data_IF_816143812882
#
_entry.id   IF_816143812882
#
_cell.length_a   1.000
_cell.length_b   1.000
_cell.length_c   1.000
_cell.angle_alpha   90.00
_cell.angle_beta   90.00
_cell.angle_gamma   90.00
#
_symmetry.space_group_name_H-M   'P 1'
#
loop_
_entity.id
_entity.type
_entity.pdbx_description
1 polymer ?
#
# COMPACT_ATOMS: atom_id res chain seq x y z
N UNK A 1 27.37 51.70 30.66
CA UNK A 1 26.26 51.49 31.08
C UNK A 1 24.94 50.52 30.62
N UNK A 2 24.57 51.15 29.23
CA UNK A 2 23.64 51.50 28.41
C UNK A 2 23.44 50.44 27.51
N UNK A 3 25.18 49.88 26.91
CA UNK A 3 24.82 48.68 26.44
C UNK A 3 25.09 47.57 26.60
N UNK A 4 25.25 46.66 27.37
CA UNK A 4 24.74 45.91 28.01
C UNK A 4 23.70 45.45 28.58
N UNK A 5 22.79 46.52 28.99
CA UNK A 5 20.94 46.51 29.06
C UNK A 5 20.43 46.03 27.74
N UNK A 6 20.91 46.87 26.83
CA UNK A 6 20.60 46.39 25.54
C UNK A 6 20.32 44.67 25.05
N UNK A 7 22.01 44.46 25.41
CA UNK A 7 22.03 43.21 24.53
C UNK A 7 21.12 42.09 25.85
N UNK A 8 20.72 42.58 26.96
CA UNK A 8 19.62 41.48 27.79
C UNK A 8 18.66 41.49 27.38
N UNK A 9 17.77 42.86 27.13
CA UNK A 9 16.92 43.21 26.26
C UNK A 9 16.10 41.95 25.55
N UNK A 10 17.52 42.14 24.05
CA UNK A 10 17.62 41.54 22.35
C UNK A 10 17.36 39.80 23.52
N UNK A 11 18.30 39.77 24.19
CA UNK A 11 18.26 37.67 24.25
C UNK A 11 16.98 37.31 24.99
N UNK A 12 16.24 38.26 26.04
CA UNK A 12 14.71 37.89 26.20
C UNK A 12 14.05 37.86 25.29
N UNK A 13 14.12 38.77 24.14
CA UNK A 13 13.24 38.62 23.13
C UNK A 13 13.08 37.35 22.27
N UNK A 14 14.30 36.92 21.80
CA UNK A 14 14.71 36.05 21.31
C UNK A 14 14.04 34.95 22.00
N UNK A 15 13.93 34.27 23.44
CA UNK A 15 13.84 33.43 24.18
C UNK A 15 12.35 33.52 24.35
N UNK A 16 11.80 34.55 24.13
CA UNK A 16 9.84 34.56 23.95
C UNK A 16 9.59 34.02 22.84
N UNK A 17 10.05 34.17 21.28
CA UNK A 17 10.21 33.68 20.52
C UNK A 17 9.84 32.62 20.01
N UNK A 18 10.67 31.54 20.74
CA UNK A 18 10.91 29.93 20.64
C UNK A 18 9.81 29.45 21.21
N UNK A 19 9.59 30.27 22.42
CA UNK A 19 8.37 29.02 23.05
C UNK A 19 6.64 29.18 22.33
N UNK A 20 6.41 29.82 21.21
CA UNK A 20 5.22 30.08 20.63
C UNK A 20 5.05 29.19 19.53
N UNK A 21 6.52 27.76 19.54
CA UNK A 21 5.89 26.88 18.43
C UNK A 21 5.76 25.14 18.86
N UNK A 22 5.20 25.41 20.32
CA UNK A 22 4.44 24.66 20.64
C UNK A 22 3.20 23.92 20.09
N UNK A 23 3.25 24.03 18.95
CA UNK A 23 2.42 23.01 18.33
C UNK A 23 2.30 22.07 18.66
N UNK A 24 0.42 22.28 19.47
CA UNK A 24 -0.15 21.12 19.99
C UNK A 24 -0.70 19.98 19.02
N UNK A 25 0.07 19.19 19.47
CA UNK A 25 -0.25 18.05 18.20
C UNK A 25 -1.61 17.69 18.51
N UNK A 26 -2.56 18.40 18.32
CA UNK A 26 -3.98 17.85 18.45
C UNK A 26 -3.75 16.30 17.45
N UNK A 27 -4.62 16.01 18.16
CA UNK A 27 -4.90 14.14 17.77
C UNK A 27 -5.95 14.89 17.10
N UNK A 28 -5.74 14.66 15.65
CA UNK A 28 -6.84 15.15 14.06
C UNK A 28 -7.64 14.16 14.08
N UNK A 29 -8.87 13.98 14.17
CA UNK A 29 -10.10 12.79 14.42
C UNK A 29 -9.86 13.04 13.05
N UNK A 30 -9.94 11.29 12.68
CA UNK A 30 -10.10 10.63 11.46
C UNK A 30 -10.92 11.09 10.83
N UNK A 31 -10.58 11.63 9.84
CA UNK A 31 -11.44 12.60 8.45
C UNK A 31 -11.91 11.46 7.55
N UNK A 32 -13.44 11.46 7.24
CA UNK A 32 -14.51 10.72 6.18
C UNK A 32 -13.53 10.05 5.00
N UNK A 33 -12.51 11.37 4.43
CA UNK A 33 -11.52 10.84 3.60
C UNK A 33 -10.75 9.44 3.50
N UNK A 34 -10.27 9.85 4.90
CA UNK A 34 -9.16 8.72 5.71
C UNK A 34 -10.14 7.78 5.57
N UNK A 35 -11.33 7.24 6.35
CA UNK A 35 -12.01 6.49 6.01
C UNK A 35 -11.98 5.97 4.90
N UNK A 36 -12.61 6.78 3.67
CA UNK A 36 -13.04 5.98 2.60
C UNK A 36 -11.40 5.06 2.00
N UNK A 37 -10.03 5.99 2.52
CA UNK A 37 -9.37 5.07 1.82
C UNK A 37 -9.02 3.76 2.61
N UNK A 38 -9.43 4.14 3.77
CA UNK A 38 -9.36 2.72 4.52
C UNK A 38 -10.15 1.55 3.51
N UNK A 39 -11.35 1.82 3.14
CA UNK A 39 -12.30 1.04 2.36
C UNK A 39 -11.69 0.67 1.28
N UNK A 40 -11.21 1.75 0.61
CA UNK A 40 -10.64 1.26 -0.88
C UNK A 40 -9.44 0.65 -0.59
N UNK A 41 -8.70 0.35 0.61
CA UNK A 41 -7.51 -0.66 0.71
C UNK A 41 -7.88 -1.92 0.98
N UNK A 42 -9.83 -2.00 1.85
CA UNK A 42 -10.13 -3.44 2.08
C UNK A 42 -10.46 -4.54 0.72
N UNK A 43 -11.30 -2.91 -0.22
CA UNK A 43 -11.70 -3.74 -1.52
C UNK A 43 -10.44 -3.90 -2.49
N UNK A 44 -9.54 -3.88 -2.16
CA UNK A 44 -8.54 -3.60 -2.71
C UNK A 44 -7.78 -5.16 -2.64
N UNK A 45 -7.57 -5.44 -1.14
CA UNK A 45 -7.17 -6.62 -1.19
C UNK A 45 -8.36 -7.83 -1.05
N UNK A 46 -9.70 -7.39 -0.97
CA UNK A 46 -10.32 -8.61 -1.90
C UNK A 46 -10.06 -8.64 -3.16
N UNK A 47 -9.97 -7.56 -3.90
CA UNK A 47 -9.93 -7.91 -5.61
C UNK A 47 -8.73 -8.68 -5.86
N UNK A 48 -7.30 -8.53 -4.76
CA UNK A 48 -6.29 -9.33 -5.04
C UNK A 48 -6.24 -10.77 -4.16
N UNK A 49 -7.40 -11.17 -3.53
CA UNK A 49 -7.60 -12.22 -3.27
C UNK A 49 -8.52 -13.56 -3.74
N UNK A 50 -8.97 -12.49 -4.77
CA UNK A 50 -9.93 -13.37 -5.91
C UNK A 50 -9.28 -13.31 -7.20
N UNK A 51 -8.05 -12.28 -7.24
CA UNK A 51 -6.99 -12.92 -8.37
C UNK A 51 -5.72 -13.93 -7.82
N UNK A 52 -5.95 -15.04 -6.97
CA UNK A 52 -5.20 -15.99 -6.15
C UNK A 52 -3.90 -15.25 -5.95
N UNK A 53 -4.10 -14.04 -5.16
CA UNK A 53 -2.68 -13.29 -4.94
C UNK A 53 -1.98 -13.98 -4.15
N UNK A 54 -2.84 -14.77 -3.00
CA UNK A 54 -2.35 -15.87 -1.50
C UNK A 54 -1.50 -17.08 -2.52
N UNK A 55 -1.61 -17.43 -3.65
CA UNK A 55 -1.38 -18.79 -4.58
C UNK A 55 0.30 -17.93 -4.98
N UNK A 56 0.04 -16.46 -6.19
CA UNK A 56 0.65 -16.05 -7.07
C UNK A 56 1.86 -15.07 -6.37
N UNK A 57 1.42 -14.79 -4.92
CA UNK A 57 2.50 -13.57 -4.40
C UNK A 57 2.13 -13.38 -3.24
N UNK A 58 2.74 -14.64 -2.57
CA UNK A 58 1.92 -14.93 -1.35
C UNK A 58 2.56 -13.82 -0.27
N UNK A 59 4.20 -13.53 -0.35
CA UNK A 59 4.69 -12.42 0.13
C UNK A 59 3.82 -11.20 0.41
N UNK A 60 3.88 -10.81 -1.02
CA UNK A 60 3.24 -8.97 -0.78
C UNK A 60 2.14 -9.10 -0.57
N UNK A 61 0.53 -10.08 -0.85
CA UNK A 61 -0.43 -10.72 -0.86
C UNK A 61 -0.33 -10.15 1.15
N UNK A 62 0.43 -11.17 1.91
CA UNK A 62 0.95 -10.59 3.38
C UNK A 62 1.39 -9.62 4.25
N UNK A 63 1.74 -8.89 3.23
CA UNK A 63 2.29 -7.29 3.52
C UNK A 63 1.15 -6.90 3.75
N UNK A 64 0.64 -6.80 2.86
CA UNK A 64 -0.99 -5.83 2.23
C UNK A 64 -1.88 -6.19 3.85
N UNK A 65 -1.96 -7.62 3.70
CA UNK A 65 -2.47 -8.10 5.13
C UNK A 65 -2.49 -7.22 6.03
N UNK A 66 -0.95 -7.52 6.59
CA UNK A 66 -0.24 -7.14 7.86
C UNK A 66 -0.76 -5.33 8.10
N UNK A 67 -0.22 -4.98 7.24
CA UNK A 67 -0.23 -3.31 6.98
C UNK A 67 -2.15 -3.10 7.07
N UNK A 68 -2.93 -3.63 6.68
CA UNK A 68 -4.25 -3.47 7.00
C UNK A 68 -4.73 -3.75 8.21
N UNK A 69 -4.01 -4.52 9.05
CA UNK A 69 -3.98 -5.03 10.62
C UNK A 69 -3.38 -3.72 11.16
N UNK A 70 -2.67 -2.79 10.78
CA UNK A 70 -1.79 -2.01 11.61
C UNK A 70 -2.86 -0.62 11.21
N UNK A 71 -3.35 -0.41 10.12
CA UNK A 71 -4.20 0.54 9.69
C UNK A 71 -5.44 0.61 10.80
N UNK A 72 -6.29 -0.56 10.92
CA UNK A 72 -7.45 -0.84 12.23
C UNK A 72 -6.44 -0.56 13.57
N UNK A 73 -5.37 -1.02 13.67
CA UNK A 73 -5.02 -0.38 15.60
C UNK A 73 -4.49 0.59 15.37
N UNK A 74 -4.49 1.63 14.67
CA UNK A 74 -4.26 3.32 14.65
C UNK A 74 -5.71 3.86 14.37
N UNK A 75 -6.87 3.04 13.67
CA UNK A 75 -8.02 3.52 13.98
C UNK A 75 -8.39 3.78 15.13
N UNK A 76 -8.66 2.59 16.14
CA UNK A 76 -9.07 1.92 17.14
C UNK A 76 -8.25 3.21 18.44
N UNK A 77 -7.08 3.41 18.02
CA UNK A 77 -6.04 4.17 18.67
C UNK A 77 -6.33 6.14 18.64
N UNK A 78 -7.20 6.41 17.40
CA UNK A 78 -7.54 7.49 16.91
C UNK A 78 -6.07 7.90 16.24
N UNK A 79 -5.47 7.17 15.80
CA UNK A 79 -3.91 7.55 15.26
C UNK A 79 -4.20 8.34 14.03
N UNK A 80 -4.81 9.55 13.81
CA UNK A 80 -4.98 9.59 12.07
C UNK A 80 -4.14 9.60 11.06
N UNK A 81 -2.62 10.14 11.63
CA UNK A 81 -1.65 10.42 10.93
C UNK A 81 -1.14 8.77 10.28
N UNK A 82 -1.16 7.61 11.21
CA UNK A 82 -0.92 6.57 11.10
C UNK A 82 -1.83 5.73 10.31
N UNK A 83 -2.97 5.91 11.03
CA UNK A 83 -3.90 5.39 10.40
C UNK A 83 -3.90 5.85 8.45
N UNK A 84 -3.69 7.05 8.00
CA UNK A 84 -3.80 7.52 7.12
C UNK A 84 -2.90 6.56 6.17
N UNK A 85 -1.16 6.56 6.62
CA UNK A 85 -0.35 6.27 6.17
C UNK A 85 -0.69 4.81 5.97
N UNK A 86 -1.45 4.09 6.90
CA UNK A 86 -0.85 2.41 6.82
C UNK A 86 -2.51 2.26 6.16
N UNK A 87 -2.99 2.54 5.79
CA UNK A 87 -4.36 2.42 4.46
C UNK A 87 -3.71 2.92 3.15
N UNK A 88 -3.13 3.55 2.94
CA UNK A 88 -2.51 4.00 1.68
C UNK A 88 -1.53 2.86 1.20
N UNK A 89 -0.48 2.67 2.33
CA UNK A 89 0.51 1.69 2.02
C UNK A 89 -0.63 0.08 2.19
N UNK A 90 -1.37 -0.27 2.81
CA UNK A 90 -2.11 -1.56 2.07
C UNK A 90 -2.69 -1.70 1.05
N UNK A 91 -3.45 -0.88 0.67
CA UNK A 91 -3.88 -0.24 -0.61
C UNK A 91 -2.69 -0.76 -1.80
N UNK A 92 -1.59 0.25 -1.56
CA UNK A 92 -0.37 0.20 -2.86
C UNK A 92 0.17 -1.44 -3.13
N UNK A 93 0.26 -2.21 -1.41
CA UNK A 93 0.72 -3.60 -1.41
C UNK A 93 -0.56 -4.78 -2.07
N UNK A 94 -1.99 -3.78 -1.79
CA UNK A 94 -2.97 -5.20 -2.18
C UNK A 94 -2.80 -4.80 -3.73
N UNK A 95 -2.74 -3.74 -4.53
CA UNK A 95 -2.53 -3.32 -6.34
C UNK A 95 -1.50 -4.22 -6.67
N UNK A 96 -0.18 -4.14 -5.72
CA UNK A 96 0.99 -4.91 -6.49
C UNK A 96 1.15 -6.33 -6.43
N UNK A 97 0.25 -7.43 -5.28
CA UNK A 97 0.33 -8.18 -5.41
C UNK A 97 -1.05 -8.72 -6.03
N UNK A 98 -1.98 -7.85 -6.23
CA UNK A 98 -3.27 -8.39 -7.55
C UNK A 98 -2.57 -8.51 -8.68
N UNK A 99 -1.44 -7.38 -9.19
CA UNK A 99 -1.19 -7.53 -10.18
C UNK A 99 -0.08 -8.53 -10.68
N UNK A 100 1.17 -8.93 -9.90
CA UNK A 100 1.68 -9.74 -9.55
C UNK A 100 1.12 -11.67 -10.06
N UNK A 101 -0.13 -11.32 -8.98
CA UNK A 101 -0.86 -12.57 -9.65
C UNK A 101 -2.06 -12.78 -10.85
N UNK A 102 -1.65 -11.75 -11.02
CA UNK A 102 -2.67 -11.78 -12.39
C UNK A 102 -1.71 -12.01 -13.83
N UNK A 103 0.13 -11.27 -13.99
CA UNK A 103 0.62 -12.00 -14.62
C UNK A 103 1.26 -13.19 -14.50
N UNK A 104 1.23 -13.84 -13.31
CA UNK A 104 1.53 -14.89 -12.92
C UNK A 104 0.55 -16.04 -13.75
N UNK A 105 -0.34 -16.00 -13.79
CA UNK A 105 -1.70 -16.35 -13.83
C UNK A 105 -1.66 -16.78 -15.21
N UNK A 106 -1.34 -15.26 -16.25
CA UNK A 106 -1.39 -14.73 -17.59
C UNK A 106 -0.01 -16.11 -17.85
N UNK A 107 0.74 -15.56 -17.43
CA UNK A 107 1.74 -16.74 -18.29
C UNK A 107 1.43 -17.89 -17.59
N UNK A 108 1.19 -18.73 -16.85
CA UNK A 108 0.70 -19.69 -17.06
C UNK A 108 -0.48 -19.90 -17.93
N UNK A 109 -0.92 -19.45 -18.56
CA UNK A 109 -1.86 -19.67 -19.44
C UNK A 109 -1.57 -19.73 -20.81
N UNK A 110 -0.41 -19.06 -20.77
CA UNK A 110 0.42 -18.95 -21.75
C UNK A 110 0.93 -20.00 -22.22
N UNK A 111 1.72 -20.55 -21.30
CA UNK A 111 2.61 -21.65 -21.55
C UNK A 111 1.76 -22.67 -21.52
N UNK A 112 0.33 -23.19 -20.97
CA UNK A 112 -0.60 -23.96 -21.27
C UNK A 112 -1.13 -24.06 -23.19
N UNK A 113 -1.58 -23.15 -23.25
CA UNK A 113 -2.06 -22.86 -25.02
C UNK A 113 -0.48 -23.34 -25.74
N UNK A 114 0.94 -22.70 -25.01
CA UNK A 114 2.02 -23.42 -25.94
C UNK A 114 2.18 -24.84 -26.37
N UNK A 115 1.88 -24.96 -25.11
CA UNK A 115 1.64 -26.67 -25.25
C UNK A 115 0.68 -27.46 -26.02
N UNK A 116 -0.89 -26.36 -25.64
CA UNK A 116 -1.88 -27.38 -26.88
C UNK A 116 -1.49 -26.93 -28.44
N UNK A 117 -1.00 -25.75 -28.64
CA UNK A 117 -0.75 -25.58 -30.37
C UNK A 117 0.74 -26.60 -30.49
N UNK A 118 1.36 -26.70 -29.74
CA UNK A 118 2.77 -27.58 -30.18
C UNK A 118 2.14 -29.68 -30.57
N UNK A 119 1.17 -29.80 -29.76
CA UNK A 119 0.08 -30.98 -29.56
C UNK A 119 -0.69 -30.87 -31.18
N UNK A 120 -1.12 -29.76 -31.01
CA UNK A 120 -1.76 -29.77 -32.54
C UNK A 120 -0.97 -30.13 -33.86
N UNK A 121 -0.12 -28.98 -33.68
CA UNK A 121 0.72 -28.59 -34.72
C UNK A 121 1.48 -31.04 -35.04
N UNK A 122 2.00 -31.22 -34.01
CA UNK A 122 2.10 -32.32 -33.47
C UNK A 122 1.29 -33.49 -34.52
N UNK A 123 -0.35 -33.31 -34.33
CA UNK A 123 -1.25 -34.44 -34.92
C UNK A 123 -1.76 -34.01 -36.33
N UNK A 124 -1.76 -32.57 -36.54
CA UNK A 124 -1.14 -31.91 -38.13
C UNK A 124 -0.56 -32.75 -38.62
N UNK A 125 0.84 -33.14 -38.58
CA UNK A 125 1.54 -33.43 -39.33
C UNK A 125 1.87 -34.66 -39.21
N UNK A 126 1.08 -35.59 -38.29
CA UNK A 126 0.40 -36.83 -38.34
C UNK A 126 -0.15 -37.53 -39.31
N UNK A 127 -1.16 -36.55 -39.45
CA UNK A 127 -2.50 -36.50 -40.64
C UNK A 127 -2.18 -36.60 -41.90
N UNK A 128 -0.87 -35.42 -42.15
CA UNK A 128 -0.31 -35.40 -42.97
C UNK A 128 0.44 -36.92 -43.72
N UNK A 129 1.61 -37.22 -42.77
CA UNK A 129 2.13 -38.40 -43.29
C UNK A 129 1.32 -39.49 -43.78
N UNK A 130 -0.19 -39.97 -42.84
CA UNK A 130 -0.65 -40.88 -42.97
C UNK A 130 -1.70 -41.27 -44.57
N UNK A 131 -1.15 -40.17 -45.20
CA UNK A 131 -2.61 -39.51 -46.40
C UNK A 131 -1.32 -39.92 -47.36
#
# INVERSE_FOLDING_TARGET
MTEKFRLFWLGLWFILVISSFSGIARAEDITPAQEQEFIDAKVTLEAAQKAEAGKYAPEVFKQAQDIMVTADNARQFKDSVKFAQASRLARAYAELAKALAELKSDEERLAAAHVELQKAKAEIDRLKKSQ
#
